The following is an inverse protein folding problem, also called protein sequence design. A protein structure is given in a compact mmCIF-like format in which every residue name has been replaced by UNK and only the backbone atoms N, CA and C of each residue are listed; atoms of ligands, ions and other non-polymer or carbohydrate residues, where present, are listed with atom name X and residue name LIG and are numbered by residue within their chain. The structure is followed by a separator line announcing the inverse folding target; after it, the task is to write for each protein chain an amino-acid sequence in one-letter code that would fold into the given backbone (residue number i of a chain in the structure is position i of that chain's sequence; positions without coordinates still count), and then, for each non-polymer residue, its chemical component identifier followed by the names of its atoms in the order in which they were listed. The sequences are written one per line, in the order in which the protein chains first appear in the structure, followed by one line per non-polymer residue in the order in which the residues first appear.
data_IF_263452649755
#
_entry.id   IF_263452649755
#
_cell.length_a   1.000
_cell.length_b   1.000
_cell.length_c   1.000
_cell.angle_alpha   90.00
_cell.angle_beta   90.00
_cell.angle_gamma   90.00
#
_symmetry.space_group_name_H-M   'P 1'
#
loop_
_entity.id
_entity.type
_entity.pdbx_description
1 polymer ?
#
# COMPACT_ATOMS: atom_id res chain seq x y z
N UNK A 1 -16.58 5.22 14.73
CA UNK A 1 -14.84 4.84 14.70
C UNK A 1 -14.16 4.40 15.64
N UNK A 2 -14.58 5.50 16.93
CA UNK A 2 -13.73 4.92 18.13
C UNK A 2 -14.21 3.47 19.09
N UNK A 3 -16.08 3.18 18.47
CA UNK A 3 -16.34 1.74 18.92
C UNK A 3 -15.76 0.52 18.24
N UNK A 4 -14.73 1.15 16.87
CA UNK A 4 -14.31 0.17 15.78
C UNK A 4 -13.09 -0.41 16.56
N UNK A 5 -12.65 0.73 17.30
CA UNK A 5 -11.20 0.43 17.68
C UNK A 5 -10.96 -0.03 18.77
N UNK A 6 -12.15 1.05 20.16
CA UNK A 6 -12.24 -0.12 21.10
C UNK A 6 -12.86 -1.91 20.85
N UNK A 7 -13.29 -2.04 20.08
CA UNK A 7 -13.74 -3.61 19.43
C UNK A 7 -11.82 -4.34 19.10
N UNK A 8 -11.33 -3.46 18.24
CA UNK A 8 -10.09 -3.63 17.90
C UNK A 8 -9.19 -4.37 19.06
N UNK A 9 -9.01 -3.32 20.15
CA UNK A 9 -8.37 -3.27 21.12
C UNK A 9 -8.39 -4.41 22.16
N UNK A 10 -9.76 -4.58 22.11
CA UNK A 10 -10.29 -5.61 23.14
C UNK A 10 -10.16 -6.56 22.69
N UNK A 11 -9.94 -7.25 21.43
CA UNK A 11 -9.59 -8.42 20.56
C UNK A 11 -8.25 -8.76 20.91
N UNK A 12 -7.36 -7.73 20.65
CA UNK A 12 -5.70 -8.13 20.05
C UNK A 12 -4.94 -7.62 21.63
N UNK A 13 -5.46 -6.90 22.68
CA UNK A 13 -4.93 -7.35 24.21
C UNK A 13 -5.78 -8.84 24.67
N UNK A 14 -6.54 -9.34 24.37
CA UNK A 14 -7.34 -10.65 24.42
C UNK A 14 -6.04 -11.70 23.97
N UNK A 15 -5.59 -11.58 22.39
CA UNK A 15 -4.82 -12.27 21.97
C UNK A 15 -3.55 -12.49 21.71
N UNK A 16 -2.74 -10.87 22.38
CA UNK A 16 -1.47 -10.82 22.73
C UNK A 16 -0.91 -10.66 24.25
N UNK A 17 -1.83 -10.79 24.87
CA UNK A 17 -1.78 -10.67 26.33
C UNK A 17 -2.35 -11.76 27.41
N UNK A 18 -1.58 -12.66 27.06
CA UNK A 18 -2.13 -13.80 28.30
C UNK A 18 -1.43 -13.95 29.35
N UNK A 19 -1.64 -12.87 30.29
CA UNK A 19 -1.53 -12.82 31.57
C UNK A 19 -1.02 -11.40 31.87
N UNK A 20 -0.69 -11.19 33.39
CA UNK A 20 -0.58 -10.06 33.66
C UNK A 20 1.60 -9.48 33.90
N UNK A 21 2.01 -8.19 33.52
CA UNK A 21 2.98 -8.14 33.52
C UNK A 21 3.58 -7.56 31.78
N UNK A 22 4.97 -7.74 32.08
CA UNK A 22 5.77 -6.85 30.74
C UNK A 22 5.50 -7.41 29.25
N UNK A 23 4.84 -8.70 29.11
CA UNK A 23 4.37 -8.59 28.12
C UNK A 23 2.89 -7.91 27.57
N UNK A 24 1.65 -7.17 28.25
CA UNK A 24 0.57 -6.60 28.39
C UNK A 24 1.25 -5.48 28.55
N UNK A 25 2.49 -5.00 28.90
CA UNK A 25 3.12 -3.61 28.78
C UNK A 25 3.29 -3.80 27.11
N UNK A 26 4.42 -4.49 26.73
CA UNK A 26 4.71 -4.43 25.42
C UNK A 26 3.85 -4.64 24.09
N UNK A 27 2.32 -5.33 24.34
CA UNK A 27 1.50 -5.34 23.54
C UNK A 27 0.52 -3.83 23.54
N UNK A 28 0.62 -3.27 25.08
CA UNK A 28 0.13 -2.15 24.76
C UNK A 28 0.90 -0.71 24.12
N UNK A 29 2.17 -0.87 23.97
CA UNK A 29 3.41 0.16 23.62
C UNK A 29 3.18 0.25 21.77
N UNK A 30 2.53 -1.44 21.88
CA UNK A 30 2.39 -1.31 20.29
C UNK A 30 1.07 -1.23 19.73
N UNK A 31 0.14 -0.70 21.02
CA UNK A 31 -1.40 -0.32 20.11
C UNK A 31 -1.61 0.85 19.73
N UNK A 32 -1.38 1.18 18.27
CA UNK A 32 -2.01 2.21 17.44
C UNK A 32 -3.11 2.90 18.12
N UNK A 33 -3.20 4.07 19.31
CA UNK A 33 -4.14 4.95 19.77
C UNK A 33 -4.76 5.67 19.06
N UNK A 34 -4.96 5.37 17.47
CA UNK A 34 -5.75 5.92 16.36
C UNK A 34 -7.00 5.76 16.78
N UNK A 35 -8.12 7.06 17.01
CA UNK A 35 -9.52 6.63 17.17
C UNK A 35 -9.64 6.42 19.13
N UNK A 36 -8.52 6.25 19.79
CA UNK A 36 -8.56 6.36 21.44
C UNK A 36 -9.42 7.38 21.75
N UNK A 37 -10.15 7.02 22.72
CA UNK A 37 -10.88 8.28 23.33
C UNK A 37 -9.77 8.00 24.99
N UNK A 38 -9.52 9.07 24.85
CA UNK A 38 -8.41 9.28 26.14
C UNK A 38 -8.87 10.45 27.34
N UNK A 39 -8.17 10.40 28.47
CA UNK A 39 -7.80 11.81 29.42
C UNK A 39 -6.50 12.07 29.41
N UNK A 40 -5.73 13.59 28.92
CA UNK A 40 -4.86 14.39 30.00
C UNK A 40 -4.60 14.02 31.25
N UNK A 41 -3.87 13.12 31.92
CA UNK A 41 -3.81 13.62 32.82
C UNK A 41 -2.29 13.66 33.17
N UNK A 42 -1.27 14.27 32.41
CA UNK A 42 -0.50 15.31 32.48
C UNK A 42 0.26 15.52 31.14
N UNK A 43 0.82 17.14 31.22
CA UNK A 43 1.31 17.29 30.04
C UNK A 43 2.26 18.62 30.30
N UNK A 44 3.70 18.16 29.72
CA UNK A 44 4.28 19.40 30.36
C UNK A 44 4.43 20.66 29.35
N UNK A 45 4.37 20.65 27.81
CA UNK A 45 3.92 21.34 27.52
C UNK A 45 2.56 22.48 27.81
N UNK A 46 1.42 22.12 28.00
CA UNK A 46 -0.07 22.46 28.18
C UNK A 46 -0.57 22.07 29.56
N UNK A 47 0.04 22.77 30.46
CA UNK A 47 -0.79 22.12 31.70
C UNK A 47 -2.48 22.52 31.51
N UNK A 48 -2.31 23.54 30.86
CA UNK A 48 -3.85 23.88 31.36
C UNK A 48 -4.59 22.40 30.04
N UNK A 49 -4.55 21.57 29.90
CA UNK A 49 -5.15 20.22 29.17
C UNK A 49 -5.00 19.30 30.26
N UNK A 50 -4.46 19.32 31.35
CA UNK A 50 -4.43 18.39 32.54
C UNK A 50 -6.09 17.89 32.64
N UNK A 51 -6.55 17.03 33.07
CA UNK A 51 -8.12 16.40 33.25
C UNK A 51 -8.84 16.88 31.66
N UNK A 52 -8.52 17.00 30.73
CA UNK A 52 -9.21 17.18 29.41
C UNK A 52 -9.06 16.07 28.88
N UNK A 53 -10.49 15.40 28.26
CA UNK A 53 -10.54 14.18 27.64
C UNK A 53 -10.94 14.71 26.10
N UNK A 54 -9.66 13.72 25.19
CA UNK A 54 -9.73 14.08 23.99
C UNK A 54 -9.41 12.80 22.94
N UNK A 55 -9.90 12.64 22.25
CA UNK A 55 -10.06 11.48 20.77
C UNK A 55 -8.94 11.82 20.44
N UNK A 56 -7.81 10.82 20.14
CA UNK A 56 -6.37 11.02 19.14
C UNK A 56 -7.12 10.46 17.61
N UNK A 57 -7.44 11.66 16.38
CA UNK A 57 -7.52 11.28 15.85
C UNK A 57 -6.34 10.77 14.92
N UNK A 58 -5.16 11.26 15.08
CA UNK A 58 -4.11 10.87 14.54
C UNK A 58 -2.75 10.40 15.42
N UNK A 59 -2.18 9.49 14.91
CA UNK A 59 -0.78 9.04 15.97
C UNK A 59 0.46 9.21 15.20
N UNK A 60 1.40 9.80 15.35
CA UNK A 60 2.69 10.08 14.77
C UNK A 60 3.78 9.55 15.60
N UNK A 61 5.03 9.29 14.97
CA UNK A 61 6.65 9.31 15.90
C UNK A 61 6.81 10.22 17.07
N UNK A 62 6.08 11.12 17.02
CA UNK A 62 6.35 12.35 18.29
C UNK A 62 4.95 12.80 18.46
N UNK A 63 4.23 12.86 18.36
CA UNK A 63 2.78 13.95 18.58
C UNK A 63 1.15 12.97 18.75
N UNK A 64 0.59 13.39 19.47
CA UNK A 64 -0.70 12.80 19.26
C UNK A 64 -1.79 13.85 18.34
N UNK A 65 -2.39 14.03 17.80
CA UNK A 65 -3.31 14.93 17.19
C UNK A 65 -4.34 14.48 17.95
N UNK A 66 -4.81 15.45 18.18
CA UNK A 66 -6.24 15.50 18.97
C UNK A 66 -7.49 15.97 18.82
N UNK A 67 -8.29 15.59 19.30
CA UNK A 67 -9.66 16.61 19.69
C UNK A 67 -11.06 16.65 20.43
N UNK A 68 -10.17 17.60 21.26
CA UNK A 68 -11.49 17.97 22.44
C UNK A 68 -12.61 17.77 22.42
N UNK A 69 -13.95 17.60 23.19
CA UNK A 69 -15.34 17.39 23.22
C UNK A 69 -15.50 18.54 22.05
N UNK A 70 -15.16 19.87 22.80
CA UNK A 70 -15.72 21.00 22.34
C UNK A 70 -15.54 21.71 20.73
N UNK A 71 -14.46 20.29 20.44
CA UNK A 71 -14.17 20.59 18.98
C UNK A 71 -12.60 21.09 18.70
N UNK A 72 -12.28 21.76 19.73
CA UNK A 72 -10.54 22.39 19.48
C UNK A 72 -9.80 21.18 18.94
N UNK A 73 -9.03 21.55 18.18
CA UNK A 73 -7.92 20.64 17.40
C UNK A 73 -6.59 20.73 18.77
N UNK A 74 -5.69 20.04 18.90
CA UNK A 74 -4.64 19.71 19.98
C UNK A 74 -3.71 18.83 19.24
N UNK A 75 -2.40 19.72 19.26
CA UNK A 75 -1.06 18.55 19.57
C UNK A 75 -0.60 18.89 20.48
N UNK A 76 -0.82 16.92 21.27
CA UNK A 76 0.46 16.76 22.28
C UNK A 76 1.52 16.42 21.95
N UNK A 77 2.67 16.60 22.13
CA UNK A 77 4.22 15.98 21.76
C UNK A 77 3.92 14.41 22.93
N UNK A 78 4.06 13.84 22.58
CA UNK A 78 4.29 12.06 23.10
C UNK A 78 5.28 12.21 24.14
N UNK A 79 6.86 12.97 23.71
CA UNK A 79 7.44 13.10 25.43
C UNK A 79 6.88 14.30 26.57
N UNK A 80 6.64 13.57 27.68
CA UNK A 80 6.27 14.93 28.49
C UNK A 80 4.60 14.43 28.84
N UNK A 81 4.32 13.85 27.90
CA UNK A 81 2.24 13.80 27.87
C UNK A 81 2.12 12.36 28.08
N UNK A 82 1.46 12.37 29.73
CA UNK A 82 0.43 11.46 29.87
C UNK A 82 -0.82 11.13 29.67
N UNK A 83 -1.54 9.95 29.01
CA UNK A 83 -2.53 9.92 28.42
C UNK A 83 -2.92 8.42 29.28
N UNK A 84 -4.27 8.93 29.99
CA UNK A 84 -5.20 7.43 30.64
C UNK A 84 -6.01 7.22 29.15
N UNK A 85 -6.23 5.90 29.07
CA UNK A 85 -7.06 5.39 28.48
C UNK A 85 -7.72 4.35 29.22
N UNK A 86 -9.43 4.19 28.78
CA UNK A 86 -10.31 3.04 29.29
C UNK A 86 -10.19 2.08 28.23
N UNK A 87 -9.41 0.96 28.87
CA UNK A 87 -9.89 -0.39 28.10
C UNK A 87 -10.88 -0.87 28.05
N UNK A 88 -11.75 -1.86 27.03
CA UNK A 88 -12.38 -2.19 27.41
C UNK A 88 -12.62 -3.67 28.31
N UNK A 89 -13.27 -4.40 29.08
CA UNK A 89 -13.13 -5.52 30.07
C UNK A 89 -13.04 -6.59 29.26
N UNK A 90 -12.13 -7.59 29.51
CA UNK A 90 -11.82 -8.77 28.76
C UNK A 90 -12.14 -9.83 29.35
N UNK A 91 -12.94 -11.23 29.37
CA UNK A 91 -12.92 -11.84 30.36
C UNK A 91 -12.07 -12.85 30.64
N UNK A 92 -10.59 -12.78 30.03
CA UNK A 92 -9.37 -13.73 29.63
C UNK A 92 -8.18 -12.86 30.67
N UNK A 93 -8.48 -11.32 31.32
CA UNK A 93 -7.81 -10.85 32.54
C UNK A 93 -7.84 -11.33 33.74
N UNK A 94 -9.08 -12.62 34.03
CA UNK A 94 -9.27 -12.70 35.45
C UNK A 94 -7.93 -13.94 35.63
N UNK A 95 -6.34 -13.14 36.04
CA UNK A 95 -6.12 -14.22 37.14
C UNK A 95 -5.95 -13.37 38.26
N UNK A 96 -5.37 -14.06 39.29
CA UNK A 96 -6.05 -13.71 40.78
C UNK A 96 -5.05 -12.76 41.29
N UNK A 97 -4.21 -11.73 40.46
CA UNK A 97 -3.91 -10.62 41.29
C UNK A 97 -4.37 -9.02 40.95
N UNK A 98 -5.67 -9.04 39.73
CA UNK A 98 -6.50 -8.17 39.85
C UNK A 98 -7.04 -7.40 40.71
N UNK A 99 -6.45 -7.52 42.21
CA UNK A 99 -6.94 -6.89 43.35
C UNK A 99 -5.11 -5.29 43.42
N UNK A 100 -4.18 -5.94 42.67
CA UNK A 100 -3.02 -5.00 42.62
C UNK A 100 -3.16 -3.92 41.61
N UNK A 101 -3.93 -3.14 41.77
CA UNK A 101 -4.26 -1.30 40.94
C UNK A 101 -4.59 -1.41 39.73
N UNK A 102 -4.07 -0.49 39.22
CA UNK A 102 -4.03 0.07 37.64
C UNK A 102 -2.53 -0.38 37.37
N UNK A 103 -2.39 -0.53 36.05
CA UNK A 103 -0.95 -1.31 35.69
C UNK A 103 -0.21 0.00 35.03
N UNK A 104 0.61 0.99 35.94
CA UNK A 104 1.30 2.26 35.56
C UNK A 104 2.65 1.70 34.80
N UNK A 105 2.87 1.99 33.67
CA UNK A 105 3.78 2.14 32.56
C UNK A 105 4.80 3.21 32.83
N UNK A 106 5.84 3.50 33.44
CA UNK A 106 6.99 4.28 33.26
C UNK A 106 8.07 3.42 33.08
N UNK A 107 8.03 3.88 31.33
CA UNK A 107 9.38 4.98 30.58
C UNK A 107 8.95 5.67 30.10
N UNK A 108 7.70 5.73 29.48
CA UNK A 108 7.20 6.93 28.39
C UNK A 108 5.69 7.49 28.83
N UNK A 109 5.28 6.63 29.81
CA UNK A 109 3.89 7.64 30.82
C UNK A 109 2.60 7.80 30.05
N UNK A 110 2.28 6.63 29.34
CA UNK A 110 1.16 5.93 28.59
C UNK A 110 0.23 5.03 30.29
N UNK A 111 -1.15 5.52 31.03
CA UNK A 111 -1.18 4.58 32.10
C UNK A 111 -2.74 4.21 31.20
N UNK A 112 -2.39 2.54 31.45
CA UNK A 112 -3.86 2.40 30.80
C UNK A 112 -4.63 1.76 32.24
N UNK A 113 -6.00 2.20 32.21
CA UNK A 113 -7.22 1.46 33.04
C UNK A 113 -7.72 -0.06 32.06
N UNK A 114 -7.57 -0.68 33.03
CA UNK A 114 -8.17 -2.33 32.61
C UNK A 114 -9.64 -1.91 33.26
N UNK A 115 -10.38 -1.05 34.35
CA UNK A 115 -10.96 -1.06 34.80
C UNK A 115 -11.76 0.31 35.13
N UNK A 116 -13.10 0.69 34.72
CA UNK A 116 -13.82 1.45 34.70
C UNK A 116 -14.07 2.27 36.03
N UNK A 117 -13.90 1.73 36.73
CA UNK A 117 -14.19 2.21 38.51
C UNK A 117 -12.71 2.99 38.84
N UNK A 118 -12.00 2.79 38.31
CA UNK A 118 -10.59 3.08 38.94
C UNK A 118 -9.90 4.64 37.56
N UNK A 119 -10.62 4.79 36.67
CA UNK A 119 -10.69 5.91 36.07
C UNK A 119 -10.83 7.44 36.63
N UNK A 120 -9.98 8.85 36.85
CA UNK A 120 -10.66 9.58 37.06
C UNK A 120 -12.21 9.75 36.83
N UNK A 121 -13.02 10.39 37.04
CA UNK A 121 -14.26 10.62 36.79
C UNK A 121 -14.43 11.31 35.58
N UNK A 122 -14.37 10.75 34.09
CA UNK A 122 -14.71 11.13 32.90
C UNK A 122 -15.90 12.00 32.86
N UNK A 123 -16.05 13.24 32.99
CA UNK A 123 -17.39 13.60 32.63
C UNK A 123 -17.89 13.23 31.50
N UNK A 124 -18.99 12.49 31.58
CA UNK A 124 -20.18 11.89 30.57
C UNK A 124 -20.04 12.84 29.11
N UNK A 125 -19.69 12.53 28.17
CA UNK A 125 -19.71 13.21 26.66
C UNK A 125 -21.79 12.95 26.90
N UNK A 126 -22.52 14.26 26.59
CA UNK A 126 -23.80 14.47 25.88
C UNK A 126 -24.26 13.63 24.75
N UNK A 127 -25.46 12.66 24.46
CA UNK A 127 -25.41 11.61 23.56
C UNK A 127 -25.21 12.73 21.74
N UNK A 128 -25.20 12.12 21.21
CA UNK A 128 -24.79 12.62 19.75
C UNK A 128 -26.14 13.64 19.23
N UNK A 129 -27.22 13.36 19.73
CA UNK A 129 -28.44 14.15 19.33
C UNK A 129 -28.88 15.47 19.65
N UNK A 130 -28.26 15.94 20.39
CA UNK A 130 -28.25 17.35 21.01
C UNK A 130 -27.05 18.30 20.16
N UNK A 131 -26.33 17.68 19.41
CA UNK A 131 -24.51 18.44 19.13
C UNK A 131 -24.85 18.89 18.19
N UNK A 132 -26.50 19.29 17.24
CA UNK A 132 -26.61 19.85 16.43
C UNK A 132 -26.95 21.20 16.46
N UNK A 133 -27.03 21.73 17.04
CA UNK A 133 -27.58 23.08 17.14
C UNK A 133 -26.50 24.42 16.95
N UNK A 134 -24.99 24.03 17.20
CA UNK A 134 -24.23 24.72 17.01
C UNK A 134 -23.76 24.89 15.75
N UNK A 135 -24.21 26.36 15.31
CA UNK A 135 -24.20 26.95 14.15
C UNK A 135 -22.59 26.98 13.35
N UNK A 136 -22.30 26.41 11.98
CA UNK A 136 -21.59 25.90 11.83
C UNK A 136 -20.55 26.84 11.23
N UNK A 137 -19.60 27.91 11.46
CA UNK A 137 -18.83 28.35 11.23
C UNK A 137 -18.41 28.01 9.56
N UNK A 138 -18.15 28.85 8.85
CA UNK A 138 -17.53 28.57 7.61
C UNK A 138 -16.61 28.37 7.08
N UNK A 139 -15.41 28.80 8.63
CA UNK A 139 -14.06 29.18 7.67
C UNK A 139 -13.60 27.87 8.62
N UNK A 140 -14.42 26.48 8.56
CA UNK A 140 -13.03 25.26 9.66
C UNK A 140 -12.57 24.98 8.17
N UNK A 141 -11.16 24.93 8.40
CA UNK A 141 -9.73 24.35 7.64
C UNK A 141 -9.94 23.00 7.36
N UNK A 142 -10.43 22.97 5.60
CA UNK A 142 -10.02 21.33 5.11
C UNK A 142 -8.70 20.44 5.92
N UNK A 143 -9.30 18.93 5.86
CA UNK A 143 -8.74 18.15 6.20
C UNK A 143 -7.50 18.39 5.64
N UNK A 144 -5.99 19.04 6.12
CA UNK A 144 -5.16 18.39 4.67
C UNK A 144 -4.39 16.89 4.31
N UNK A 145 -4.44 16.71 3.18
CA UNK A 145 -4.14 15.47 3.33
C UNK A 145 -2.94 14.89 3.46
N UNK A 146 -2.75 14.01 4.57
CA UNK A 146 -1.74 12.93 4.74
C UNK A 146 -1.04 12.87 3.87
N UNK A 147 0.53 13.87 3.87
CA UNK A 147 1.37 13.60 3.14
C UNK A 147 2.23 12.05 3.36
N UNK A 148 2.74 11.52 1.98
CA UNK A 148 3.17 10.58 1.55
C UNK A 148 4.59 10.22 3.05
N UNK A 149 4.62 9.28 3.22
CA UNK A 149 6.44 9.02 4.32
C UNK A 149 7.30 9.50 3.70
N UNK A 150 7.50 9.36 2.21
CA UNK A 150 8.54 10.26 1.67
C UNK A 150 8.27 11.71 0.93
N UNK A 151 9.10 12.23 0.95
CA UNK A 151 8.69 13.76 0.40
C UNK A 151 8.34 14.11 -1.49
N UNK A 152 8.42 13.04 -1.69
CA UNK A 152 8.33 12.55 -3.37
C UNK A 152 6.90 13.32 -3.43
N UNK A 153 6.63 14.41 -4.29
CA UNK A 153 5.42 14.76 -4.41
C UNK A 153 4.77 13.83 -5.63
N UNK A 154 3.19 13.56 -5.63
CA UNK A 154 2.38 13.25 -6.54
C UNK A 154 3.07 13.29 -7.56
N UNK A 155 3.26 14.49 -8.08
CA UNK A 155 3.99 14.70 -9.23
C UNK A 155 5.33 14.10 -10.10
N UNK A 156 5.69 14.20 -9.34
CA UNK A 156 7.25 13.91 -9.18
C UNK A 156 7.10 11.78 -9.42
N UNK A 157 6.30 11.51 -8.51
CA UNK A 157 6.37 10.19 -8.70
C UNK A 157 6.24 9.49 -10.23
N UNK A 158 4.80 10.22 -10.73
CA UNK A 158 3.93 10.04 -11.79
C UNK A 158 5.20 10.44 -13.10
N UNK A 159 5.91 11.34 -12.71
CA UNK A 159 7.16 11.68 -14.05
C UNK A 159 8.12 10.76 -13.72
N UNK A 160 8.33 10.25 -12.69
CA UNK A 160 9.50 9.12 -12.63
C UNK A 160 8.86 7.95 -13.03
N UNK A 161 8.02 7.37 -13.16
CA UNK A 161 7.12 6.13 -13.46
C UNK A 161 7.18 6.23 -15.16
N UNK A 162 7.12 7.52 -15.55
CA UNK A 162 6.76 7.67 -17.20
C UNK A 162 8.11 7.69 -18.04
N UNK A 163 9.06 8.28 -17.23
CA UNK A 163 10.17 8.56 -17.42
C UNK A 163 11.04 7.09 -17.49
N UNK A 164 10.56 6.08 -16.66
CA UNK A 164 11.13 5.00 -16.34
C UNK A 164 10.67 4.10 -17.44
N UNK A 165 9.77 4.11 -17.42
CA UNK A 165 8.95 3.60 -18.50
C UNK A 165 9.46 3.47 -19.95
N UNK A 166 9.82 4.72 -20.43
CA UNK A 166 10.06 5.49 -21.63
C UNK A 166 11.55 4.73 -21.77
N UNK A 167 12.25 4.93 -20.57
CA UNK A 167 13.91 4.54 -20.92
C UNK A 167 14.00 3.06 -20.86
N UNK A 168 12.81 2.25 -20.39
CA UNK A 168 12.73 0.69 -20.51
C UNK A 168 12.49 0.50 -21.76
N UNK A 169 11.41 1.44 -22.56
CA UNK A 169 11.17 0.78 -23.94
C UNK A 169 12.09 1.27 -24.82
N UNK A 170 12.55 2.29 -24.43
CA UNK A 170 13.46 3.08 -25.51
C UNK A 170 14.97 1.80 -25.59
N UNK A 171 15.53 1.21 -24.51
CA UNK A 171 16.50 0.29 -24.34
C UNK A 171 15.94 -0.67 -24.73
N UNK A 172 15.06 -1.29 -25.02
CA UNK A 172 14.80 -2.45 -25.35
C UNK A 172 14.05 -2.77 -27.04
N UNK A 173 13.49 -1.42 -27.66
CA UNK A 173 13.41 -1.68 -28.84
C UNK A 173 14.83 -0.86 -29.28
N UNK A 174 15.86 -0.26 -28.81
CA UNK A 174 17.33 0.11 -29.01
C UNK A 174 18.11 -1.60 -28.91
N UNK A 175 18.05 -2.10 -28.19
CA UNK A 175 18.57 -3.24 -28.14
C UNK A 175 18.17 -4.13 -29.65
N UNK A 176 16.86 -4.53 -29.79
CA UNK A 176 16.20 -5.08 -31.00
C UNK A 176 16.86 -4.84 -32.38
N UNK A 177 16.67 -3.48 -32.61
CA UNK A 177 17.21 -2.73 -33.69
C UNK A 177 18.84 -3.29 -33.60
N UNK A 178 19.79 -2.83 -32.50
CA UNK A 178 20.72 -3.28 -32.83
C UNK A 178 21.14 -5.38 -33.30
N UNK A 179 20.24 -5.45 -32.17
CA UNK A 179 20.34 -7.53 -33.03
C UNK A 179 19.93 -7.22 -34.47
N UNK A 180 18.79 -6.72 -34.88
CA UNK A 180 18.61 -6.78 -36.16
C UNK A 180 19.53 -6.56 -37.22
N UNK A 181 20.40 -5.22 -37.24
CA UNK A 181 21.63 -4.85 -37.63
C UNK A 181 22.79 -5.96 -37.58
N UNK A 182 23.11 -6.13 -36.36
CA UNK A 182 24.67 -6.63 -36.07
C UNK A 182 24.41 -7.98 -35.35
N UNK A 183 23.24 -9.04 -35.58
CA UNK A 183 22.96 -10.34 -35.09
C UNK A 183 23.36 -10.35 -33.45
N UNK A 184 22.92 -11.09 -33.23
CA UNK A 184 23.08 -11.70 -31.32
C UNK A 184 24.49 -12.29 -31.01
N UNK A 185 25.05 -11.65 -30.36
CA UNK A 185 26.71 -12.39 -30.35
C UNK A 185 27.05 -13.52 -29.35
N UNK A 186 25.76 -13.77 -28.74
CA UNK A 186 25.49 -14.96 -27.37
C UNK A 186 24.52 -16.23 -28.43
N UNK A 187 25.29 -17.39 -28.60
CA UNK A 187 24.69 -18.47 -29.40
C UNK A 187 23.02 -18.92 -28.90
N UNK A 188 22.69 -19.15 -27.68
CA UNK A 188 21.28 -19.03 -27.37
C UNK A 188 20.60 -17.86 -27.83
N UNK A 189 20.39 -16.98 -28.15
CA UNK A 189 20.15 -15.48 -28.67
C UNK A 189 19.88 -15.80 -30.29
N UNK A 190 20.82 -16.53 -30.75
CA UNK A 190 21.00 -16.65 -32.29
C UNK A 190 19.98 -17.67 -32.36
N UNK A 191 20.53 -18.80 -31.66
CA UNK A 191 19.10 -19.65 -31.92
C UNK A 191 17.48 -19.31 -31.76
N UNK A 192 17.53 -18.29 -30.71
CA UNK A 192 16.04 -17.94 -30.66
C UNK A 192 16.00 -16.77 -31.52
N UNK A 193 16.72 -16.22 -32.31
CA UNK A 193 16.34 -15.24 -33.44
C UNK A 193 16.22 -16.30 -34.46
N UNK A 194 16.69 -16.76 -34.95
CA UNK A 194 16.65 -17.91 -36.11
C UNK A 194 15.53 -18.39 -35.71
N UNK A 195 14.74 -19.10 -34.82
CA UNK A 195 13.12 -20.12 -34.31
C UNK A 195 12.43 -19.25 -34.75
N UNK A 196 12.81 -17.78 -33.84
CA UNK A 196 11.42 -17.37 -33.01
C UNK A 196 11.49 -15.45 -32.58
N UNK A 197 12.60 -15.45 -34.31
CA UNK A 197 12.39 -13.72 -34.65
C UNK A 197 11.12 -13.17 -34.28
N UNK A 198 9.76 -13.60 -35.00
CA UNK A 198 8.66 -12.82 -35.36
C UNK A 198 7.65 -12.80 -34.00
N UNK A 199 8.02 -13.73 -33.49
CA UNK A 199 7.11 -13.46 -32.32
C UNK A 199 8.34 -12.98 -30.86
N UNK A 200 9.22 -12.84 -30.85
CA UNK A 200 10.25 -12.12 -30.37
C UNK A 200 10.12 -10.67 -30.70
N UNK A 201 10.26 -9.69 -31.78
CA UNK A 201 9.62 -8.71 -32.19
C UNK A 201 8.93 -8.03 -31.82
N UNK A 202 7.27 -8.94 -32.37
CA UNK A 202 6.36 -8.53 -31.32
C UNK A 202 6.48 -8.40 -30.15
N UNK A 203 6.58 -9.55 -29.61
CA UNK A 203 6.55 -9.28 -28.04
C UNK A 203 7.23 -8.04 -27.68
N UNK A 204 8.74 -7.93 -27.82
CA UNK A 204 9.15 -6.86 -28.17
C UNK A 204 8.41 -5.45 -27.85
N UNK A 205 7.63 -5.20 -29.14
CA UNK A 205 6.77 -3.85 -29.84
C UNK A 205 5.67 -4.00 -28.78
N UNK A 206 4.77 -5.13 -28.49
CA UNK A 206 3.79 -5.24 -27.39
C UNK A 206 4.07 -4.91 -25.92
N UNK A 207 5.10 -5.22 -25.71
CA UNK A 207 5.30 -5.34 -24.01
C UNK A 207 6.31 -3.79 -23.57
N UNK A 208 6.73 -3.30 -24.86
CA UNK A 208 7.70 -1.91 -24.55
C UNK A 208 6.09 -0.90 -24.64
N UNK A 209 5.34 -1.13 -25.45
CA UNK A 209 4.10 -0.34 -25.57
C UNK A 209 3.12 -0.44 -24.76
N UNK A 210 2.74 -0.99 -23.87
CA UNK A 210 2.03 -0.95 -22.35
C UNK A 210 2.99 -0.56 -21.15
N UNK A 211 3.77 -0.34 -20.55
CA UNK A 211 4.11 0.13 -19.81
C UNK A 211 4.37 1.87 -19.93
N UNK A 212 4.27 2.62 -21.30
CA UNK A 212 4.33 3.72 -21.84
C UNK A 212 2.62 4.15 -21.64
N UNK A 213 1.92 3.25 -22.31
CA UNK A 213 0.52 3.90 -22.73
C UNK A 213 -0.22 3.39 -20.90
N UNK A 214 0.84 2.60 -20.30
CA UNK A 214 -0.44 2.36 -18.89
C UNK A 214 -0.15 3.51 -17.47
N UNK A 215 1.37 3.93 -17.53
CA UNK A 215 1.34 4.91 -16.70
C UNK A 215 0.08 6.15 -16.79
N UNK A 216 -0.07 7.00 -17.93
CA UNK A 216 -1.31 7.77 -17.72
C UNK A 216 -2.45 7.22 -17.73
N UNK A 217 -3.13 6.25 -18.07
CA UNK A 217 -3.98 5.31 -17.77
C UNK A 217 -4.43 5.03 -16.40
N UNK A 218 -3.50 4.99 -14.73
CA UNK A 218 -3.72 5.10 -14.15
C UNK A 218 -3.88 6.78 -13.19
N UNK A 219 -3.31 7.25 -14.10
CA UNK A 219 -3.72 9.18 -13.10
C UNK A 219 -5.03 9.77 -13.37
N UNK A 220 -5.64 10.00 -12.33
CA UNK A 220 -7.49 10.41 -11.65
C UNK A 220 -7.61 11.59 -12.77
N UNK A 221 -6.07 12.62 -13.08
CA UNK A 221 -6.08 14.11 -13.40
C UNK A 221 -6.15 13.49 -14.95
N UNK A 222 -5.77 12.50 -15.85
CA UNK A 222 -6.11 11.99 -17.19
C UNK A 222 -7.41 11.49 -17.48
N UNK A 223 -7.70 10.78 -16.80
CA UNK A 223 -8.96 10.27 -16.85
C UNK A 223 -10.40 11.43 -16.89
N UNK A 224 -9.96 12.35 -15.63
CA UNK A 224 -11.21 13.40 -15.91
C UNK A 224 -11.16 14.22 -16.98
N UNK A 225 -9.97 14.98 -17.50
CA UNK A 225 -9.51 15.62 -18.34
C UNK A 225 -10.03 15.72 -19.59
N UNK A 226 -9.51 14.23 -20.00
CA UNK A 226 -10.16 13.59 -21.39
C UNK A 226 -10.41 11.46 -21.52
N UNK A 227 -12.22 11.87 -21.30
CA UNK A 227 -12.84 10.23 -21.10
C UNK A 227 -12.05 9.58 -22.89
N UNK A 228 -12.40 10.38 -23.47
CA UNK A 228 -12.19 10.15 -25.04
C UNK A 228 -11.07 9.40 -24.51
N UNK A 229 -9.75 9.81 -24.47
CA UNK A 229 -7.85 10.03 -24.57
C UNK A 229 -7.96 9.01 -23.52
N UNK A 230 -8.82 8.48 -22.25
CA UNK A 230 -8.79 7.70 -21.64
C UNK A 230 -9.00 6.41 -22.47
N UNK A 231 -10.10 5.94 -22.96
CA UNK A 231 -10.93 4.92 -23.85
C UNK A 231 -9.89 4.50 -24.77
N UNK A 232 -9.34 5.62 -25.74
CA UNK A 232 -8.43 4.97 -26.78
C UNK A 232 -7.02 4.66 -26.23
N UNK A 233 -6.32 5.39 -25.40
CA UNK A 233 -5.47 5.18 -24.73
C UNK A 233 -5.09 3.80 -24.18
N UNK A 234 -6.37 3.32 -23.41
CA UNK A 234 -6.22 1.61 -22.76
C UNK A 234 -7.02 0.84 -23.69
N UNK A 235 -7.21 1.13 -25.16
CA UNK A 235 -7.83 0.34 -26.15
C UNK A 235 -6.49 -0.55 -26.47
N UNK A 236 -5.32 0.99 -26.68
CA UNK A 236 -4.14 0.36 -27.62
C UNK A 236 -3.15 -0.04 -25.98
N UNK A 237 -3.31 0.21 -25.41
CA UNK A 237 -2.80 -0.75 -24.07
C UNK A 237 -3.22 -1.78 -23.91
N UNK A 238 -4.36 -2.38 -24.36
CA UNK A 238 -4.92 -3.53 -24.18
C UNK A 238 -4.83 -4.74 -25.42
N UNK A 239 -4.15 -3.79 -26.36
CA UNK A 239 -3.98 -4.63 -27.66
C UNK A 239 -2.65 -4.83 -27.33
N UNK A 240 -1.32 -4.06 -26.99
CA UNK A 240 -0.39 -3.81 -26.68
C UNK A 240 -0.07 -5.39 -25.47
N UNK A 241 -0.78 -5.20 -24.35
CA UNK A 241 -0.66 -6.75 -23.48
C UNK A 241 -1.13 -7.92 -23.83
N UNK A 242 -1.93 -7.93 -25.03
CA UNK A 242 -2.36 -9.43 -25.69
C UNK A 242 -1.28 -9.39 -26.97
N UNK A 243 -0.72 -8.27 -27.24
CA UNK A 243 0.20 -8.97 -28.51
C UNK A 243 1.10 -9.81 -27.49
N UNK A 244 1.56 -8.66 -26.22
CA UNK A 244 3.18 -8.85 -26.06
C UNK A 244 2.91 -10.28 -25.24
N UNK A 245 1.79 -10.07 -24.27
CA UNK A 245 1.70 -11.72 -23.15
C UNK A 245 1.32 -12.99 -24.59
N UNK A 246 0.66 -12.80 -25.40
CA UNK A 246 0.31 -13.90 -26.11
C UNK A 246 2.37 -14.48 -26.86
N UNK A 247 2.61 -13.81 -27.21
CA UNK A 247 3.68 -13.70 -27.80
C UNK A 247 4.94 -14.21 -27.27
N UNK A 248 4.51 -13.59 -25.51
CA UNK A 248 5.42 -13.55 -24.15
C UNK A 248 5.43 -15.14 -23.94
N UNK A 249 4.25 -15.62 -23.77
CA UNK A 249 4.27 -17.01 -23.41
C UNK A 249 4.17 -18.18 -24.43
N UNK A 250 4.60 -17.60 -25.79
CA UNK A 250 4.94 -18.66 -26.60
C UNK A 250 6.80 -18.93 -26.55
N UNK A 251 7.18 -17.52 -26.17
CA UNK A 251 9.05 -17.37 -25.96
C UNK A 251 9.22 -17.83 -24.32
N UNK A 252 7.99 -17.73 -23.53
CA UNK A 252 8.60 -18.77 -21.97
C UNK A 252 8.97 -20.01 -22.59
N UNK A 253 8.90 -21.10 -23.34
CA UNK A 253 9.46 -22.12 -23.68
C UNK A 253 11.13 -22.37 -23.93
N UNK A 254 11.16 -20.94 -24.63
CA UNK A 254 12.94 -20.78 -24.75
C UNK A 254 13.71 -20.03 -24.14
N UNK A 255 13.26 -19.53 -22.95
CA UNK A 255 13.98 -18.79 -21.97
C UNK A 255 15.35 -19.28 -22.01
N UNK A 256 16.05 -18.26 -21.26
CA UNK A 256 17.17 -18.81 -21.38
C UNK A 256 18.15 -19.66 -19.95
N UNK A 257 17.13 -19.43 -18.80
CA UNK A 257 17.45 -20.14 -18.03
C UNK A 257 16.87 -21.60 -17.60
N UNK A 258 16.64 -22.67 -16.33
CA UNK A 258 16.16 -23.53 -16.04
C UNK A 258 14.99 -23.68 -16.38
N UNK A 259 14.49 -24.60 -15.86
CA UNK A 259 12.87 -24.97 -16.01
C UNK A 259 11.86 -23.71 -15.28
N UNK A 260 12.68 -23.33 -14.17
CA UNK A 260 12.03 -22.37 -13.41
C UNK A 260 11.76 -21.31 -13.63
N UNK A 261 12.56 -20.94 -14.86
CA UNK A 261 12.40 -19.56 -15.42
C UNK A 261 11.55 -19.53 -16.77
N UNK A 262 10.91 -20.64 -16.95
CA UNK A 262 9.92 -20.83 -18.42
C UNK A 262 8.87 -21.08 -17.56
N UNK A 263 8.50 -21.68 -16.35
CA UNK A 263 7.50 -21.73 -15.50
C UNK A 263 6.94 -20.07 -15.62
N UNK A 264 8.20 -19.57 -14.53
CA UNK A 264 8.12 -17.97 -14.16
C UNK A 264 7.56 -17.39 -14.98
N UNK A 265 8.09 -17.31 -16.11
CA UNK A 265 7.88 -16.31 -17.43
C UNK A 265 6.10 -16.35 -17.95
N UNK A 266 6.26 -18.46 -18.35
CA UNK A 266 4.84 -18.66 -18.63
C UNK A 266 3.46 -18.24 -17.56
N UNK A 267 3.72 -18.41 -16.43
CA UNK A 267 2.40 -17.95 -15.34
C UNK A 267 2.56 -16.46 -15.53
N UNK A 268 3.45 -15.61 -15.48
CA UNK A 268 3.13 -14.28 -15.58
C UNK A 268 2.57 -13.78 -16.83
N UNK A 269 2.69 -14.32 -17.97
CA UNK A 269 2.34 -14.28 -18.80
C UNK A 269 1.00 -14.68 -19.05
N UNK A 270 0.31 -15.61 -18.78
CA UNK A 270 -1.18 -15.84 -18.40
C UNK A 270 -1.90 -15.27 -17.18
N UNK A 271 -1.20 -14.95 -16.31
CA UNK A 271 -1.78 -13.84 -14.89
C UNK A 271 -1.91 -12.70 -15.81
N UNK A 272 -0.79 -11.93 -16.58
CA UNK A 272 -1.12 -10.79 -17.41
C UNK A 272 -2.38 -10.56 -18.80
N UNK A 273 -2.31 -11.65 -19.00
CA UNK A 273 -3.44 -11.65 -19.74
C UNK A 273 -4.94 -11.73 -19.26
N UNK A 274 -4.76 -13.02 -18.26
CA UNK A 274 -6.10 -12.92 -17.70
C UNK A 274 -6.44 -11.93 -16.61
N UNK A 275 -5.81 -11.23 -16.24
CA UNK A 275 -6.17 -9.59 -15.60
C UNK A 275 -6.69 -8.55 -16.14
N UNK A 276 -6.03 -8.64 -17.68
CA UNK A 276 -6.64 -7.59 -18.52
C UNK A 276 -7.75 -8.10 -18.76
N UNK A 277 -8.11 -9.35 -19.42
CA UNK A 277 -8.96 -10.01 -19.52
C UNK A 277 -10.48 -9.61 -18.75
N UNK A 278 -10.06 -10.11 -17.41
CA UNK A 278 -11.15 -9.47 -16.42
C UNK A 278 -11.40 -8.29 -16.00
N UNK A 279 -10.47 -7.54 -16.70
CA UNK A 279 -10.47 -5.55 -16.51
C UNK A 279 -11.82 -5.63 -17.82
N UNK A 280 -11.52 -5.77 -18.62
CA UNK A 280 -12.35 -5.63 -19.80
C UNK A 280 -12.94 -6.47 -19.45
N UNK A 281 -13.70 -7.60 -19.43
CA UNK A 281 -15.46 -7.99 -18.65
C UNK A 281 -15.63 -6.96 -17.99
N UNK A 282 -15.14 -6.31 -16.71
CA UNK A 282 -15.69 -5.46 -15.79
C UNK A 282 -16.04 -4.32 -16.62
N UNK A 283 -15.34 -4.02 -17.63
CA UNK A 283 -15.84 -2.54 -18.15
C UNK A 283 -16.92 -2.82 -19.25
N UNK A 284 -17.21 -4.02 -19.88
CA UNK A 284 -18.57 -4.28 -20.85
C UNK A 284 -19.59 -4.48 -19.22
N UNK A 285 -19.34 -5.24 -18.64
CA UNK A 285 -20.39 -5.28 -17.32
C UNK A 285 -20.58 -3.95 -16.88
N UNK A 286 -20.02 -2.50 -17.34
CA UNK A 286 -20.22 -1.42 -16.85
C UNK A 286 -19.96 -1.64 -15.22
N UNK A 287 -19.20 -2.40 -14.64
CA UNK A 287 -18.86 -2.34 -13.59
C UNK A 287 -17.52 -1.75 -13.29
N UNK A 288 -17.48 -0.45 -13.10
CA UNK A 288 -16.19 0.64 -12.84
C UNK A 288 -15.23 0.20 -11.95
N UNK A 289 -15.97 -0.02 -10.55
CA UNK A 289 -15.07 -0.58 -9.51
C UNK A 289 -14.13 -1.80 -10.12
N UNK A 290 -14.61 -2.56 -10.32
CA UNK A 290 -13.92 -4.20 -10.52
C UNK A 290 -13.11 -3.67 -11.80
N UNK A 291 -13.37 -3.15 -12.61
CA UNK A 291 -12.07 -2.88 -13.87
C UNK A 291 -11.11 -1.93 -13.44
N UNK A 292 -11.37 -0.96 -12.56
CA UNK A 292 -10.36 -0.51 -11.92
C UNK A 292 -8.96 -1.87 -11.31
N UNK A 293 -9.66 -2.15 -10.40
CA UNK A 293 -8.74 -3.01 -9.86
C UNK A 293 -8.13 -4.06 -10.54
N UNK A 294 -8.88 -4.55 -11.43
CA UNK A 294 -7.96 -5.72 -12.27
C UNK A 294 -7.07 -4.87 -13.42
N UNK A 295 -7.54 -3.59 -13.43
CA UNK A 295 -6.56 -2.85 -14.55
C UNK A 295 -5.42 -2.18 -13.84
N UNK A 296 -5.59 -2.40 -12.38
CA UNK A 296 -4.31 -2.09 -11.59
C UNK A 296 -3.26 -3.16 -11.42
N UNK A 297 -4.07 -4.60 -10.96
CA UNK A 297 -3.27 -5.47 -11.28
C UNK A 297 -2.39 -5.81 -12.67
N UNK A 298 -2.83 -5.69 -13.90
CA UNK A 298 -2.78 -5.71 -15.52
C UNK A 298 -1.32 -4.64 -15.14
N UNK A 299 -1.74 -3.71 -14.77
CA UNK A 299 -0.35 -2.67 -14.67
C UNK A 299 0.69 -3.17 -14.09
N UNK A 300 0.93 -3.76 -12.66
CA UNK A 300 1.35 -4.63 -11.97
C UNK A 300 2.53 -5.41 -12.53
N UNK A 301 1.56 -5.95 -13.46
CA UNK A 301 2.65 -7.39 -14.33
C UNK A 301 3.37 -6.86 -15.44
N UNK A 302 2.55 -5.41 -15.80
CA UNK A 302 3.08 -4.52 -17.27
C UNK A 302 4.84 -4.11 -16.24
N UNK A 303 4.44 -3.72 -15.64
CA UNK A 303 5.51 -3.25 -14.68
C UNK A 303 6.82 -4.38 -14.07
N UNK A 304 6.37 -5.65 -14.25
CA UNK A 304 7.06 -6.67 -14.09
C UNK A 304 8.81 -6.45 -14.83
N UNK A 305 8.86 -5.97 -15.92
CA UNK A 305 9.96 -5.97 -16.73
C UNK A 305 10.40 -5.18 -16.22
N UNK A 306 10.30 -3.41 -15.67
CA UNK A 306 11.40 -2.73 -15.27
C UNK A 306 11.62 -2.93 -13.90
N UNK A 307 11.02 -4.21 -13.03
CA UNK A 307 11.37 -4.44 -11.74
C UNK A 307 12.34 -5.64 -11.75
N UNK A 308 12.06 -6.15 -12.84
CA UNK A 308 12.97 -7.09 -13.46
C UNK A 308 14.18 -7.10 -13.39
N UNK A 309 14.46 -5.42 -14.43
CA UNK A 309 16.19 -5.58 -15.11
C UNK A 309 16.66 -4.92 -13.52
N UNK A 310 15.81 -4.11 -12.63
CA UNK A 310 16.35 -3.32 -11.82
C UNK A 310 17.02 -4.13 -10.55
N UNK A 311 16.17 -5.20 -10.08
CA UNK A 311 16.70 -6.85 -9.54
C UNK A 311 17.85 -7.29 -10.17
N UNK A 312 17.72 -7.54 -11.71
CA UNK A 312 18.80 -7.95 -11.87
C UNK A 312 20.10 -7.43 -11.91
N UNK A 313 20.20 -6.04 -12.57
CA UNK A 313 21.62 -5.42 -12.56
C UNK A 313 21.77 -5.56 -10.88
N UNK A 314 21.08 -5.19 -10.22
CA UNK A 314 21.43 -5.11 -8.66
C UNK A 314 22.29 -6.02 -8.42
N UNK A 315 21.44 -7.77 -8.64
CA UNK A 315 21.91 -8.43 -8.11
C UNK A 315 23.39 -8.69 -8.34
N UNK A 316 23.78 -9.18 -10.01
CA UNK A 316 24.60 -8.95 -10.79
C UNK A 316 25.95 -7.86 -10.19
N UNK A 317 25.32 -6.81 -10.00
CA UNK A 317 26.24 -5.65 -9.57
C UNK A 317 26.64 -5.91 -7.80
N UNK A 318 26.13 -6.94 -6.76
CA UNK A 318 26.92 -7.67 -5.40
C UNK A 318 27.14 -8.98 -5.73
N UNK A 319 27.70 -9.19 -6.69
CA UNK A 319 28.58 -10.43 -7.10
C UNK A 319 27.88 -11.87 -7.20
N UNK A 320 26.38 -11.71 -6.76
CA UNK A 320 25.72 -13.12 -7.35
C UNK A 320 25.78 -13.98 -8.18
N UNK A 321 26.04 -15.19 -8.12
CA UNK A 321 25.54 -15.74 -9.56
C UNK A 321 24.77 -15.27 -10.30
N UNK A 322 24.92 -15.84 -11.92
CA UNK A 322 24.07 -15.03 -12.29
C UNK A 322 22.82 -15.97 -12.72
N UNK A 323 22.67 -17.22 -12.78
CA UNK A 323 21.89 -17.95 -12.73
C UNK A 323 20.66 -17.97 -11.48
N UNK A 324 21.39 -17.78 -10.60
CA UNK A 324 20.31 -17.61 -9.19
C UNK A 324 20.31 -16.25 -9.16
N UNK A 325 20.71 -15.13 -9.71
CA UNK A 325 19.97 -13.71 -9.72
C UNK A 325 18.88 -13.79 -10.67
N UNK A 326 18.96 -15.01 -12.13
CA UNK A 326 17.78 -15.19 -13.04
C UNK A 326 16.75 -15.52 -12.68
N UNK A 327 16.71 -16.28 -12.15
CA UNK A 327 16.01 -17.18 -11.73
C UNK A 327 15.21 -16.63 -10.54
N UNK A 328 15.73 -16.61 -9.40
CA UNK A 328 15.39 -15.29 -8.64
C UNK A 328 14.29 -13.97 -8.90
N UNK A 329 15.00 -13.33 -9.95
CA UNK A 329 14.64 -11.85 -10.35
C UNK A 329 13.39 -12.55 -11.06
N UNK A 330 12.97 -12.99 -11.93
CA UNK A 330 12.06 -14.06 -12.99
C UNK A 330 11.04 -13.56 -11.47
N UNK A 331 10.74 -14.55 -10.47
CA UNK A 331 10.00 -14.69 -9.76
C UNK A 331 9.53 -12.99 -9.33
N UNK A 332 10.75 -12.65 -8.54
CA UNK A 332 10.58 -11.24 -7.92
C UNK A 332 9.87 -10.47 -8.78
N UNK A 333 9.73 -10.28 -9.88
CA UNK A 333 9.86 -8.87 -10.44
C UNK A 333 8.04 -8.91 -10.75
N UNK A 334 7.30 -9.95 -10.67
CA UNK A 334 6.15 -9.70 -11.14
C UNK A 334 5.04 -10.32 -9.42
N UNK A 335 5.68 -11.25 -9.04
CA UNK A 335 5.26 -11.51 -7.21
C UNK A 335 4.81 -10.41 -6.50
N UNK A 336 6.14 -9.45 -6.06
CA UNK A 336 6.53 -8.23 -5.55
C UNK A 336 5.54 -7.29 -5.77
N UNK A 337 5.24 -7.10 -7.27
CA UNK A 337 4.78 -6.22 -7.67
C UNK A 337 3.16 -5.78 -7.68
N UNK A 338 2.75 -7.98 -7.69
CA UNK A 338 1.14 -8.04 -7.69
C UNK A 338 0.84 -8.42 -6.21
N UNK A 339 1.73 -8.41 -4.97
CA UNK A 339 1.65 -8.31 -3.36
C UNK A 339 1.40 -7.03 -3.24
N UNK A 340 2.18 -6.03 -3.50
CA UNK A 340 2.54 -4.86 -3.51
C UNK A 340 1.12 -4.03 -3.74
N UNK A 341 0.45 -4.49 -4.46
CA UNK A 341 -1.10 -3.94 -5.12
C UNK A 341 -1.90 -4.79 -4.54
N UNK A 342 -1.93 -5.54 -4.38
CA UNK A 342 -3.29 -6.22 -3.67
C UNK A 342 -2.86 -5.88 -1.92
N UNK A 343 -2.13 -5.79 -1.29
CA UNK A 343 -2.02 -5.32 0.29
C UNK A 343 -1.84 -3.91 0.36
N UNK A 344 -1.37 -3.04 -0.62
CA UNK A 344 -1.03 -1.89 -0.38
C UNK A 344 -1.88 -0.46 -1.18
N UNK A 345 -2.27 -0.98 -2.12
CA UNK A 345 -2.83 -0.10 -3.37
C UNK A 345 -4.38 -0.48 -3.35
N UNK A 346 -5.15 -1.90 -3.68
CA UNK A 346 -6.05 -1.55 -3.89
C UNK A 346 -7.34 -1.69 -2.83
N UNK A 347 -6.29 -2.10 -1.30
CA UNK A 347 -6.92 -1.61 0.14
C UNK A 347 -6.87 -0.55 0.42
N UNK A 348 -6.74 0.46 0.38
CA UNK A 348 -6.48 2.33 -0.10
C UNK A 348 -7.41 2.72 -1.02
N UNK A 349 -7.93 1.72 -1.96
CA UNK A 349 -8.57 2.04 -3.11
C UNK A 349 -10.47 1.86 -3.05
N UNK A 350 -10.33 0.47 -2.14
CA UNK A 350 -11.87 0.50 -1.41
C UNK A 350 -11.90 0.85 -0.65
N UNK A 351 -11.33 1.51 0.77
CA UNK A 351 -11.29 2.56 1.70
C UNK A 351 -11.90 3.77 1.05
N UNK A 352 -11.39 4.17 0.20
CA UNK A 352 -11.86 5.86 -0.47
C UNK A 352 -12.65 5.81 -1.47
N UNK A 353 -13.81 4.38 -1.57
CA UNK A 353 -14.91 4.09 -2.71
C UNK A 353 -15.89 4.29 -1.43
N UNK A 354 -16.00 3.83 -0.23
CA UNK A 354 -17.11 3.94 0.87
C UNK A 354 -17.52 5.30 1.11
#
# INVERSE_FOLDING_TARGET
MHSRWRDFAAKYLATTAHGCGDLLTSATEALDLTFAYAAVTRCARCPELAGAAVIVVNETRSTFQCVTPTSRRVVLPKQGTWLAVPLPRSRRLHGADAAKGPVAVEENGLTLFCCPRAAPRLRAMPSPSTAQAATADPSVATPRKAQPPLGISERAAWASLGVGALALSAGAIGTAVYFARNGARVQHFKDMLSSSAVPLYTHILGASLAPVLGVPQLSKAVRKASPLAHRVLGRVYVASVVVGGATGLYLAGSAFAGSAAKVSFGALAVVWLGTTAMGMRAAFQRNYRSHREWMTRSFALTMSALTLRLYFLTGVKMGFPFADVYDATTWMSWVVNLLAVEWIVLPSMRASSK
#
